data_IF_122377661760
#
_entry.id   IF_122377661760
#
_cell.length_a   1.000
_cell.length_b   1.000
_cell.length_c   1.000
_cell.angle_alpha   90.00
_cell.angle_beta   90.00
_cell.angle_gamma   90.00
#
_symmetry.space_group_name_H-M   'P 1'
#
loop_
_entity.id
_entity.type
_entity.pdbx_description
1 polymer ?
#
# COMPACT_ATOMS: atom_id res chain seq x y z
N UNK A 1 -17.90 -0.37 -4.90
CA UNK A 1 -17.02 -1.04 -5.84
C UNK A 1 -15.74 -0.88 -5.38
N UNK A 2 -15.19 -0.78 -4.06
CA UNK A 2 -14.28 -1.16 -2.76
C UNK A 2 -14.53 -2.58 -2.60
N UNK A 3 -15.59 -2.64 -2.45
CA UNK A 3 -16.00 -4.47 -1.62
C UNK A 3 -15.77 -5.57 -3.52
N UNK A 4 -16.19 -4.74 -4.53
CA UNK A 4 -15.67 -5.81 -6.07
C UNK A 4 -13.83 -5.83 -5.83
N UNK A 5 -13.32 -5.18 -5.73
CA UNK A 5 -11.96 -5.25 -5.40
C UNK A 5 -10.99 -6.31 -4.53
N UNK A 6 -11.62 -5.72 -3.02
CA UNK A 6 -11.60 -6.13 -1.96
C UNK A 6 -12.42 -7.79 -2.19
N UNK A 7 -13.14 -8.78 -3.06
CA UNK A 7 -13.42 -9.71 -2.98
C UNK A 7 -14.23 -10.37 -1.67
N UNK A 8 -14.80 -9.30 -1.16
CA UNK A 8 -15.74 -9.77 -0.23
C UNK A 8 -17.49 -9.97 0.22
N UNK A 9 -17.56 -9.80 -1.52
CA UNK A 9 -19.33 -10.07 -1.77
C UNK A 9 -19.38 -11.69 -1.87
N UNK A 10 -20.87 -11.14 -0.76
CA UNK A 10 -21.38 -12.81 -0.62
C UNK A 10 -21.79 -12.97 -2.36
N UNK A 11 -22.36 -13.79 -2.70
CA UNK A 11 -22.53 -15.01 -4.27
C UNK A 11 -24.01 -13.95 -4.59
N UNK A 12 -24.79 -13.67 -3.39
CA UNK A 12 -26.08 -13.21 -3.80
C UNK A 12 -26.21 -11.58 -3.83
N UNK A 13 -25.20 -10.63 -3.13
CA UNK A 13 -24.87 -9.52 -3.58
C UNK A 13 -23.83 -9.49 -4.42
N UNK A 14 -22.92 -10.29 -5.44
CA UNK A 14 -22.65 -10.25 -6.28
C UNK A 14 -23.49 -9.90 -7.20
N UNK A 15 -24.25 -11.34 -7.31
CA UNK A 15 -25.26 -11.06 -8.60
C UNK A 15 -26.06 -9.90 -8.85
N UNK A 16 -26.57 -9.91 -7.15
CA UNK A 16 -27.19 -8.35 -7.42
C UNK A 16 -26.86 -6.84 -7.99
N UNK A 17 -25.85 -6.86 -7.46
CA UNK A 17 -24.92 -5.71 -7.73
C UNK A 17 -24.34 -5.64 -8.95
N UNK A 18 -24.37 -7.38 -10.12
CA UNK A 18 -24.36 -7.03 -11.48
C UNK A 18 -25.09 -7.01 -12.04
N UNK A 19 -26.41 -7.20 -11.57
CA UNK A 19 -27.76 -7.08 -12.36
C UNK A 19 -28.11 -5.19 -12.50
N UNK A 20 -27.67 -4.86 -11.20
CA UNK A 20 -28.42 -3.34 -10.81
C UNK A 20 -27.61 -2.16 -11.63
N UNK A 21 -26.05 -2.98 -11.56
CA UNK A 21 -25.20 -1.82 -12.21
C UNK A 21 -24.53 -1.89 -13.94
N UNK A 22 -24.95 -3.30 -14.40
CA UNK A 22 -24.18 -3.28 -15.26
C UNK A 22 -24.97 -4.36 -16.53
N UNK A 23 -25.47 -3.69 -17.94
CA UNK A 23 -25.75 -4.54 -19.10
C UNK A 23 -25.17 -5.62 -19.12
N UNK A 24 -26.04 -6.57 -19.24
CA UNK A 24 -25.88 -8.39 -19.61
C UNK A 24 -24.28 -8.28 -20.79
N UNK A 25 -24.51 -7.24 -21.37
CA UNK A 25 -22.98 -6.88 -22.49
C UNK A 25 -22.24 -7.00 -21.63
N UNK A 26 -21.77 -6.16 -20.72
CA UNK A 26 -20.38 -5.38 -19.95
C UNK A 26 -20.35 -5.64 -18.59
N UNK A 27 -20.25 -6.81 -18.03
CA UNK A 27 -20.77 -7.15 -16.97
C UNK A 27 -19.07 -7.85 -16.69
N UNK A 28 -18.54 -6.73 -16.22
CA UNK A 28 -16.64 -6.97 -15.71
C UNK A 28 -16.25 -8.47 -14.62
N UNK A 29 -15.33 -9.44 -15.43
CA UNK A 29 -15.36 -10.17 -14.69
C UNK A 29 -14.28 -9.84 -13.59
N UNK A 30 -14.63 -10.33 -12.40
CA UNK A 30 -13.30 -10.36 -10.94
C UNK A 30 -12.05 -10.54 -11.42
N UNK A 31 -11.96 -9.49 -10.96
CA UNK A 31 -10.00 -9.08 -11.17
C UNK A 31 -9.62 -10.47 -10.17
N UNK A 32 -8.67 -11.67 -10.85
CA UNK A 32 -7.74 -12.68 -10.08
C UNK A 32 -6.50 -12.06 -9.49
N UNK A 33 -5.71 -13.04 -8.60
CA UNK A 33 -4.85 -12.54 -7.93
C UNK A 33 -3.46 -12.17 -8.36
N UNK A 34 -3.34 -12.90 -9.53
CA UNK A 34 -1.85 -12.70 -9.97
C UNK A 34 -2.63 -11.02 -10.80
N UNK A 35 -3.47 -10.99 -11.59
CA UNK A 35 -3.69 -9.97 -12.08
C UNK A 35 -4.05 -7.99 -11.26
N UNK A 36 -4.17 -8.57 -9.86
CA UNK A 36 -4.23 -7.53 -8.96
C UNK A 36 -2.61 -7.74 -8.69
N UNK A 37 -1.98 -8.54 -8.01
CA UNK A 37 -0.19 -8.63 -8.31
C UNK A 37 0.19 -7.82 -9.27
N UNK A 38 -0.02 -8.49 -10.29
CA UNK A 38 0.68 -7.54 -11.86
C UNK A 38 0.46 -5.60 -11.80
N UNK A 39 -1.33 -5.54 -11.79
CA UNK A 39 -1.20 -4.02 -11.73
C UNK A 39 -0.58 -3.40 -10.64
N UNK A 40 -0.46 -4.11 -9.02
CA UNK A 40 -0.01 -3.22 -7.78
C UNK A 40 1.11 -3.42 -8.39
N UNK A 41 2.02 -4.04 -9.43
CA UNK A 41 3.91 -3.58 -9.52
C UNK A 41 3.47 -2.13 -10.33
N UNK A 42 3.07 -1.85 -11.01
CA UNK A 42 2.97 -1.17 -11.76
C UNK A 42 3.10 0.60 -11.32
N UNK A 43 2.34 0.46 -9.74
CA UNK A 43 2.38 1.43 -8.95
C UNK A 43 3.85 1.94 -9.06
N UNK A 44 4.38 3.50 -8.82
CA UNK A 44 5.55 3.98 -8.69
C UNK A 44 5.71 5.39 -8.21
N UNK A 45 5.92 5.57 -7.92
CA UNK A 45 6.32 7.31 -7.15
C UNK A 45 5.24 7.65 -5.73
N UNK A 46 5.00 6.29 -4.75
CA UNK A 46 4.60 6.76 -4.02
C UNK A 46 5.04 7.46 -2.73
N UNK A 47 4.51 8.04 -2.10
CA UNK A 47 4.71 8.90 -0.47
C UNK A 47 4.48 8.34 0.13
N UNK A 48 5.12 8.25 1.47
CA UNK A 48 4.92 7.77 2.94
C UNK A 48 5.60 8.29 4.19
N UNK A 49 4.50 8.98 5.00
CA UNK A 49 5.25 9.50 5.60
C UNK A 49 4.62 8.68 7.25
N UNK A 50 5.73 8.29 8.46
CA UNK A 50 4.97 8.03 9.41
C UNK A 50 4.85 9.59 10.58
N UNK A 51 4.24 9.15 11.84
CA UNK A 51 3.41 10.24 12.48
C UNK A 51 4.99 9.86 14.23
N UNK A 52 5.44 8.45 14.14
CA UNK A 52 6.23 8.00 14.32
C UNK A 52 7.65 7.43 14.09
N UNK A 53 8.56 6.89 14.91
CA UNK A 53 9.52 6.12 14.03
C UNK A 53 9.17 4.96 13.66
N UNK A 54 10.08 4.47 12.43
CA UNK A 54 10.07 3.24 12.34
C UNK A 54 10.65 1.91 13.30
N UNK A 55 9.99 1.33 13.93
CA UNK A 55 10.84 0.39 14.62
C UNK A 55 11.64 -0.97 13.90
N UNK A 56 11.35 -0.87 13.43
CA UNK A 56 12.55 -1.90 12.42
C UNK A 56 12.36 -1.89 10.70
N UNK A 57 12.81 -2.24 10.07
CA UNK A 57 13.34 -2.45 8.28
C UNK A 57 11.94 -3.06 7.77
N UNK A 58 10.93 -3.89 8.92
CA UNK A 58 10.11 -4.67 7.92
C UNK A 58 8.91 -3.88 7.04
N UNK A 59 8.79 -2.44 7.81
CA UNK A 59 7.83 -1.37 7.10
C UNK A 59 8.56 -1.12 6.14
N UNK A 60 9.83 -0.86 5.80
CA UNK A 60 10.42 -0.39 4.26
C UNK A 60 10.33 -1.68 3.20
N UNK A 61 10.25 -3.23 4.18
CA UNK A 61 10.23 -3.79 3.30
C UNK A 61 9.02 -4.20 2.90
N UNK A 62 7.70 -3.55 3.42
CA UNK A 62 6.52 -3.67 2.73
C UNK A 62 6.56 -2.50 1.99
N UNK A 63 7.04 -1.39 1.98
CA UNK A 63 6.73 -0.08 1.41
C UNK A 63 7.66 -0.59 0.25
N UNK A 64 8.59 -1.29 -0.36
CA UNK A 64 8.88 -1.69 -1.55
C UNK A 64 8.24 -2.58 -2.70
N UNK A 65 7.21 -2.74 -1.93
CA UNK A 65 5.97 -3.90 -2.45
C UNK A 65 5.04 -2.77 -3.53
N UNK A 66 4.85 -1.68 -2.88
CA UNK A 66 3.93 -0.96 -3.14
C UNK A 66 4.47 0.71 -3.39
N UNK A 67 5.67 0.36 -4.57
CA UNK A 67 6.41 1.45 -4.85
C UNK A 67 6.48 3.17 -4.87
N UNK A 68 6.85 2.57 -3.24
CA UNK A 68 7.13 3.60 -2.75
C UNK A 68 8.48 4.27 -3.00
N UNK A 69 9.02 5.29 -2.97
CA UNK A 69 10.01 5.82 -3.60
C UNK A 69 10.74 6.97 -2.29
N UNK A 70 9.66 7.59 -1.49
CA UNK A 70 10.04 8.40 -0.62
C UNK A 70 9.34 7.97 0.52
N UNK A 71 10.10 8.74 1.39
CA UNK A 71 9.87 7.69 3.23
C UNK A 71 9.94 9.29 4.09
N UNK A 72 8.89 9.91 5.29
CA UNK A 72 9.47 10.32 5.86
C UNK A 72 8.85 10.19 7.51
N UNK A 73 10.03 9.99 8.25
CA UNK A 73 9.68 9.79 9.69
C UNK A 73 10.08 10.66 10.63
N UNK A 74 10.03 10.63 11.90
CA UNK A 74 10.40 11.56 13.00
C UNK A 74 11.98 10.92 13.40
N UNK A 75 12.95 9.79 13.18
CA UNK A 75 13.68 9.19 13.72
C UNK A 75 13.99 9.25 15.11
N UNK A 76 14.89 8.33 15.81
CA UNK A 76 15.54 8.21 17.15
C UNK A 76 14.62 6.90 17.53
N UNK A 77 15.06 5.76 16.23
CA UNK A 77 15.07 3.88 16.82
C UNK A 77 16.37 3.77 17.61
N UNK A 78 16.19 2.65 17.97
CA UNK A 78 17.98 1.99 17.65
C UNK A 78 17.88 1.37 16.70
N UNK A 79 17.27 1.27 16.05
CA UNK A 79 17.48 0.21 14.49
C UNK A 79 17.39 1.09 13.72
N UNK A 80 17.52 2.69 13.74
CA UNK A 80 17.44 3.52 12.40
C UNK A 80 18.30 3.29 11.32
N UNK A 81 19.97 2.98 11.52
CA UNK A 81 20.50 2.31 10.89
C UNK A 81 19.92 1.36 10.27
N UNK A 82 19.77 0.34 10.49
CA UNK A 82 18.55 -0.84 9.87
C UNK A 82 18.12 -0.42 8.54
N UNK A 83 17.17 0.43 8.99
CA UNK A 83 15.88 1.26 8.30
C UNK A 83 16.30 1.92 7.19
N UNK A 84 17.51 2.87 7.56
CA UNK A 84 18.49 3.54 6.60
C UNK A 84 18.66 2.42 5.28
N UNK A 85 19.51 1.37 5.73
CA UNK A 85 20.31 0.74 4.65
C UNK A 85 19.32 0.02 4.14
N UNK A 86 17.89 -0.36 4.41
CA UNK A 86 16.81 -0.88 3.69
C UNK A 86 16.03 0.14 2.62
N UNK A 87 15.94 1.57 3.29
CA UNK A 87 15.97 2.20 2.36
C UNK A 87 16.55 2.42 1.04
N UNK A 88 17.81 2.37 1.32
CA UNK A 88 19.32 2.46 0.53
C UNK A 88 19.27 1.09 -0.65
N UNK A 89 18.84 0.35 -0.31
CA UNK A 89 18.65 -1.22 -0.85
C UNK A 89 17.63 -1.25 -2.13
N UNK A 90 16.66 -0.31 -1.12
CA UNK A 90 15.54 -0.25 -2.18
C UNK A 90 15.12 0.92 -3.11
N UNK A 91 16.31 1.79 -3.31
CA UNK A 91 16.55 2.87 -3.97
C UNK A 91 15.79 3.86 -3.52
N UNK A 92 15.41 4.01 -2.39
CA UNK A 92 13.72 5.14 -1.64
C UNK A 92 15.25 6.25 -0.99
N UNK A 93 14.45 7.58 -1.13
CA UNK A 93 14.95 8.86 -0.04
C UNK A 93 14.47 8.57 1.13
N UNK A 94 14.96 8.55 2.20
CA UNK A 94 14.56 8.98 3.38
C UNK A 94 14.46 10.12 4.00
N UNK A 95 13.76 10.57 4.72
CA UNK A 95 14.27 12.07 5.41
C UNK A 95 13.39 11.93 7.03
N UNK A 96 14.32 12.41 7.98
CA UNK A 96 13.89 13.11 9.29
C UNK A 96 13.47 13.88 9.86
N UNK A 97 12.32 14.12 10.21
CA UNK A 97 11.56 15.09 10.42
C UNK A 97 12.03 15.76 11.73
N UNK A 98 12.83 14.78 12.71
CA UNK A 98 12.41 15.23 13.99
C UNK A 98 11.82 15.72 15.06
N UNK A 99 10.06 15.82 14.25
CA UNK A 99 9.13 16.23 14.99
C UNK A 99 7.89 14.75 14.94
N UNK A 100 7.38 14.12 16.01
CA UNK A 100 6.74 13.38 16.11
C UNK A 100 4.86 13.93 16.25
N UNK A 101 4.24 13.18 15.50
CA UNK A 101 2.92 13.82 15.04
C UNK A 101 1.95 12.94 15.47
N UNK A 102 2.15 12.40 16.76
CA UNK A 102 0.94 12.23 17.79
C UNK A 102 -0.21 12.78 18.12
N UNK A 103 -1.63 11.96 17.62
CA UNK A 103 -2.86 12.60 18.18
C UNK A 103 -3.70 11.59 18.46
N UNK A 104 -4.83 12.14 19.94
CA UNK A 104 -5.27 11.10 20.42
C UNK A 104 -6.66 11.20 20.22
#
# INVERSE_FOLDING_TARGET
MSRYIEGDMSDLELTNWKKDNFEPSDIPQPLTDDEKAAFLKTLTGVAVSSDAFFPFRDSIDVCSRYGVTSVVQPGGSVADTEVIEACDQYSMTMAFSNLRLFHH
#
